data_IF_521002840987
#
_entry.id   IF_521002840987
#
_cell.length_a   1.000
_cell.length_b   1.000
_cell.length_c   1.000
_cell.angle_alpha   90.00
_cell.angle_beta   90.00
_cell.angle_gamma   90.00
#
_symmetry.space_group_name_H-M   'P 1'
#
loop_
_entity.id
_entity.type
_entity.pdbx_description
1 polymer ?
#
# COMPACT_ATOMS: atom_id res chain seq x y z
N UNK A 1 9.14 -1.72 -6.48
CA UNK A 1 8.44 -0.83 -7.46
C UNK A 1 6.80 -0.84 -7.12
N UNK A 2 6.36 -1.67 -7.43
CA UNK A 2 4.85 -1.71 -7.86
C UNK A 2 4.14 -1.75 -6.19
N UNK A 3 4.84 -1.91 -5.00
CA UNK A 3 4.38 -0.91 -3.98
C UNK A 3 4.41 0.38 -3.66
N UNK A 4 5.46 1.18 -4.14
CA UNK A 4 5.71 2.19 -3.82
C UNK A 4 4.83 3.39 -4.60
N UNK A 5 3.91 2.82 -5.87
CA UNK A 5 2.83 2.80 -6.73
C UNK A 5 1.92 2.96 -5.69
N UNK A 6 1.89 1.96 -4.98
CA UNK A 6 0.51 1.49 -3.96
C UNK A 6 0.92 2.69 -2.65
N UNK A 7 1.90 2.89 -2.35
CA UNK A 7 2.21 3.66 -1.08
C UNK A 7 1.57 5.15 -1.32
N UNK A 8 1.93 5.83 -2.78
CA UNK A 8 1.36 6.78 -3.18
C UNK A 8 0.21 6.88 -3.57
N UNK A 9 -0.47 6.00 -3.92
CA UNK A 9 -2.05 5.91 -4.17
C UNK A 9 -2.92 5.88 -2.94
N UNK A 10 -2.28 4.85 -1.69
CA UNK A 10 -2.96 4.79 -0.55
C UNK A 10 -2.70 6.50 0.05
N UNK A 11 -1.59 6.84 0.23
CA UNK A 11 -1.47 7.93 0.43
C UNK A 11 -3.04 9.18 0.36
N UNK A 12 -2.77 9.42 -1.47
CA UNK A 12 -3.92 9.96 -1.60
C UNK A 12 -5.17 9.96 -1.27
N UNK A 13 -5.40 8.45 -1.60
CA UNK A 13 -6.63 7.98 -1.28
C UNK A 13 -7.20 8.47 0.37
N UNK A 14 -6.89 8.32 1.16
CA UNK A 14 -6.56 8.38 2.73
C UNK A 14 -6.76 9.70 2.62
N UNK A 15 -5.70 10.60 2.10
CA UNK A 15 -5.33 12.36 2.65
C UNK A 15 -6.37 12.90 1.67
N UNK A 16 -7.35 12.28 0.62
CA UNK A 16 -8.71 12.88 0.24
C UNK A 16 -9.96 12.79 1.03
N UNK A 17 -9.83 11.15 1.95
CA UNK A 17 -10.98 11.06 3.06
C UNK A 17 -11.31 11.57 3.81
N UNK A 18 -9.50 12.32 4.73
CA UNK A 18 -9.01 13.21 5.82
C UNK A 18 -9.79 14.13 4.88
N UNK A 19 -9.62 15.05 3.99
CA UNK A 19 -9.32 17.02 3.89
C UNK A 19 -10.78 16.70 3.18
N UNK A 20 -11.56 15.80 2.73
CA UNK A 20 -13.13 16.03 2.05
C UNK A 20 -14.18 15.83 3.75
N UNK A 21 -13.49 15.10 4.72
CA UNK A 21 -14.08 14.46 5.51
C UNK A 21 -15.22 15.86 6.10
N UNK A 22 -16.69 15.57 6.97
CA UNK A 22 -17.73 16.49 6.92
C UNK A 22 -16.81 17.64 8.28
N UNK A 23 -17.09 18.92 8.27
CA UNK A 23 -15.89 19.98 8.89
C UNK A 23 -16.77 19.71 10.30
N UNK A 24 -17.85 19.24 10.34
CA UNK A 24 -19.11 19.85 11.95
C UNK A 24 -18.76 18.34 12.56
N UNK A 25 -18.23 17.29 12.23
CA UNK A 25 -18.37 16.00 12.78
C UNK A 25 -17.21 15.97 14.12
N UNK A 26 -17.87 15.32 15.21
CA UNK A 26 -16.89 15.44 16.29
C UNK A 26 -15.26 15.11 16.19
N UNK A 27 -14.23 14.70 16.58
CA UNK A 27 -12.68 14.38 16.24
C UNK A 27 -13.40 12.66 16.31
N UNK A 28 -13.43 12.39 17.38
CA UNK A 28 -14.16 10.99 17.72
C UNK A 28 -14.78 10.54 16.65
N UNK A 29 -16.08 10.70 16.56
CA UNK A 29 -16.92 10.14 15.34
C UNK A 29 -15.61 9.94 13.73
N UNK A 30 -15.11 11.18 13.50
CA UNK A 30 -14.36 11.06 12.23
C UNK A 30 -13.43 9.98 12.48
N UNK A 31 -12.39 9.86 13.21
CA UNK A 31 -11.66 8.67 13.88
C UNK A 31 -12.18 7.25 13.18
N UNK A 32 -13.52 6.92 14.27
CA UNK A 32 -14.18 6.15 13.86
C UNK A 32 -14.32 5.79 12.36
N UNK A 33 -15.36 6.41 11.73
CA UNK A 33 -15.41 6.22 10.57
C UNK A 33 -14.15 5.84 9.41
N UNK A 34 -13.13 6.59 9.76
CA UNK A 34 -11.32 6.10 8.85
C UNK A 34 -11.49 4.98 9.33
N UNK A 35 -11.25 4.21 10.42
CA UNK A 35 -10.36 3.06 10.68
C UNK A 35 -11.36 2.10 10.27
N UNK A 36 -12.89 2.41 10.68
CA UNK A 36 -13.85 1.35 9.95
C UNK A 36 -13.65 1.10 8.43
N UNK A 37 -13.56 2.30 8.02
CA UNK A 37 -13.91 2.46 6.49
C UNK A 37 -12.73 1.77 6.05
N UNK A 38 -11.47 1.61 6.97
CA UNK A 38 -10.16 1.02 6.22
C UNK A 38 -10.11 -0.21 6.31
N UNK A 39 -10.45 -0.87 7.80
CA UNK A 39 -10.08 -2.09 8.49
C UNK A 39 -11.44 -3.12 8.04
N UNK A 40 -12.24 -2.79 7.74
CA UNK A 40 -13.03 -3.72 6.95
C UNK A 40 -12.88 -4.14 5.73
N UNK A 41 -11.46 -3.60 4.89
CA UNK A 41 -11.31 -3.98 3.60
C UNK A 41 -9.75 -4.83 3.93
N UNK A 42 -8.89 -4.24 4.73
CA UNK A 42 -7.67 -4.61 4.46
C UNK A 42 -7.84 -5.94 5.50
N UNK A 43 -8.19 -6.15 7.08
CA UNK A 43 -7.57 -6.44 8.28
C UNK A 43 -8.49 -8.11 7.60
N UNK A 44 -9.78 -8.35 7.70
CA UNK A 44 -10.19 -9.09 7.25
C UNK A 44 -9.58 -10.87 6.48
N UNK A 45 -9.06 -10.01 5.20
CA UNK A 45 -8.43 -10.92 4.20
C UNK A 45 -6.90 -11.29 4.69
N UNK A 46 -6.19 -9.93 5.43
CA UNK A 46 -4.79 -10.22 5.50
C UNK A 46 -5.10 -11.33 6.93
N UNK A 47 -6.19 -10.85 7.52
CA UNK A 47 -6.03 -12.58 9.16
C UNK A 47 -5.80 -13.80 8.53
N UNK A 48 -7.05 -13.83 7.33
CA UNK A 48 -7.46 -15.02 6.83
C UNK A 48 -6.00 -15.47 5.72
N UNK A 49 -5.45 -14.67 5.44
CA UNK A 49 -4.24 -15.31 4.69
C UNK A 49 -2.93 -15.20 5.23
N UNK A 50 -2.92 -15.21 6.76
CA UNK A 50 -1.58 -14.72 7.60
C UNK A 50 -2.52 -16.41 8.49
N UNK A 51 -3.42 -16.88 8.52
CA UNK A 51 -3.93 -17.82 9.22
C UNK A 51 -3.91 -19.18 8.54
N UNK A 52 -3.99 -18.80 7.23
CA UNK A 52 -3.97 -19.97 6.07
C UNK A 52 -2.40 -20.14 5.67
N UNK A 53 -1.53 -19.47 5.75
CA UNK A 53 -0.07 -19.54 5.81
C UNK A 53 1.17 -20.24 7.20
N UNK A 54 0.29 -19.35 8.36
CA UNK A 54 0.47 -20.72 9.18
C UNK A 54 -0.05 -22.19 9.72
N UNK A 55 -1.21 -22.17 9.21
CA UNK A 55 -1.93 -23.36 9.16
C UNK A 55 -0.85 -24.49 7.90
N UNK A 56 -0.68 -23.92 6.77
CA UNK A 56 -0.59 -24.59 5.40
C UNK A 56 1.57 -24.78 5.66
N UNK A 57 1.90 -23.51 6.24
CA UNK A 57 3.42 -23.80 6.28
C UNK A 57 4.21 -25.51 6.77
N UNK A 58 4.05 -25.77 8.58
CA UNK A 58 4.02 -26.77 8.79
C UNK A 58 3.87 -27.94 8.29
N UNK A 59 2.99 -28.24 7.41
CA UNK A 59 2.51 -29.37 7.11
C UNK A 59 2.66 -29.35 5.23
N UNK A 60 2.41 -28.20 4.79
CA UNK A 60 3.15 -28.48 3.21
C UNK A 60 4.78 -28.35 3.26
N UNK A 61 5.25 -27.33 4.00
CA UNK A 61 6.63 -27.28 3.84
C UNK A 61 7.55 -28.07 4.60
N UNK A 62 7.19 -28.68 5.54
CA UNK A 62 7.86 -29.24 6.82
C UNK A 62 8.85 -28.35 7.42
N UNK A 63 8.38 -27.22 7.16
CA UNK A 63 9.11 -25.97 8.52
C UNK A 63 8.18 -25.38 9.28
N UNK A 64 8.69 -24.88 10.55
CA UNK A 64 7.93 -24.27 11.33
C UNK A 64 7.23 -22.76 11.07
N UNK A 65 6.18 -22.32 10.94
CA UNK A 65 6.03 -20.64 11.12
C UNK A 65 6.31 -20.11 12.05
N UNK A 66 7.40 -19.06 11.33
CA UNK A 66 8.59 -18.15 12.48
C UNK A 66 7.53 -16.77 12.56
N UNK A 67 6.36 -16.68 11.68
CA UNK A 67 6.24 -15.43 11.10
C UNK A 67 4.52 -15.08 12.15
N UNK A 68 4.74 -16.37 13.31
CA UNK A 68 2.70 -16.56 13.70
C UNK A 68 3.15 -15.74 15.22
N UNK A 69 4.21 -14.83 15.83
CA UNK A 69 3.57 -14.11 16.60
C UNK A 69 2.43 -12.94 16.97
N UNK A 70 2.56 -12.63 17.83
CA UNK A 70 1.59 -11.40 18.51
C UNK A 70 2.43 -10.02 17.77
N UNK A 71 3.67 -10.21 17.22
CA UNK A 71 3.97 -8.86 16.50
C UNK A 71 3.14 -8.72 15.46
N UNK A 72 3.02 -10.04 14.29
CA UNK A 72 1.87 -9.40 13.09
C UNK A 72 0.66 -9.65 13.60
N UNK A 73 0.08 -9.72 14.40
CA UNK A 73 -1.24 -8.91 14.97
C UNK A 73 -1.36 -7.83 14.92
N UNK A 74 -0.29 -7.30 15.19
CA UNK A 74 0.16 -5.59 15.69
C UNK A 74 0.52 -4.77 14.46
N UNK A 75 1.15 -5.90 13.27
CA UNK A 75 1.55 -5.15 12.79
C UNK A 75 2.92 -4.35 12.78
N UNK A 76 3.51 -5.28 13.79
CA UNK A 76 4.71 -4.74 14.22
C UNK A 76 6.57 -5.71 13.81
N UNK A 77 6.36 -6.44 13.09
CA UNK A 77 7.07 -7.52 12.19
C UNK A 77 7.97 -6.86 11.35
N UNK A 78 7.94 -5.36 11.10
CA UNK A 78 8.71 -4.80 10.14
C UNK A 78 9.98 -3.89 11.30
N UNK A 79 9.93 -4.18 12.36
CA UNK A 79 11.13 -4.46 13.72
C UNK A 79 11.57 -5.73 14.22
N UNK A 80 10.96 -6.72 13.75
CA UNK A 80 11.33 -8.36 13.91
C UNK A 80 12.20 -8.55 12.95
N UNK A 81 13.22 -9.62 12.80
CA UNK A 81 13.18 -10.55 11.98
C UNK A 81 12.34 -11.01 10.97
N UNK A 82 11.78 -10.66 9.80
CA UNK A 82 11.09 -10.78 9.06
C UNK A 82 11.10 -12.40 8.05
N UNK A 83 11.68 -13.22 8.44
CA UNK A 83 11.01 -14.46 7.92
C UNK A 83 10.53 -15.39 7.07
N UNK A 84 8.78 -15.05 7.55
CA UNK A 84 8.02 -15.64 6.59
C UNK A 84 6.97 -14.41 5.91
N UNK A 85 6.40 -15.06 5.37
CA UNK A 85 4.89 -13.92 4.67
C UNK A 85 5.57 -12.54 5.18
N UNK A 86 6.61 -12.62 3.68
CA UNK A 86 7.59 -11.12 4.13
C UNK A 86 7.02 -9.87 3.00
N UNK A 87 5.40 -10.21 2.23
CA UNK A 87 4.66 -9.26 1.57
C UNK A 87 4.06 -8.61 2.43
N UNK A 88 4.13 -8.78 4.12
CA UNK A 88 3.15 -8.33 4.92
C UNK A 88 3.86 -6.47 5.11
N UNK A 89 5.27 -6.77 5.19
CA UNK A 89 6.13 -5.49 5.75
C UNK A 89 5.40 -4.26 5.22
N UNK A 90 5.22 -4.27 3.70
CA UNK A 90 4.47 -3.50 2.87
C UNK A 90 2.77 -2.67 3.98
N UNK A 91 2.35 -3.55 4.04
CA UNK A 91 0.92 -3.37 5.26
C UNK A 91 1.10 -2.86 6.52
N UNK A 92 2.81 -3.08 6.86
CA UNK A 92 2.49 -2.20 8.27
C UNK A 92 2.76 -0.80 7.90
N UNK A 93 3.48 -0.81 7.27
CA UNK A 93 4.08 0.73 6.78
C UNK A 93 2.49 1.15 6.38
N UNK A 94 1.50 0.95 5.68
CA UNK A 94 0.16 1.16 5.33
C UNK A 94 -0.40 1.68 6.48
N UNK A 95 -0.52 0.46 7.84
CA UNK A 95 -1.81 0.41 9.00
C UNK A 95 -1.12 1.32 9.99
N UNK A 96 0.54 1.25 10.27
CA UNK A 96 0.67 2.45 11.18
C UNK A 96 0.41 3.75 10.40
N UNK A 97 0.47 4.20 9.35
CA UNK A 97 -0.21 5.54 8.98
C UNK A 97 -1.80 5.80 8.44
N UNK A 98 -2.25 4.69 8.36
CA UNK A 98 -3.51 4.57 8.68
C UNK A 98 -3.72 5.21 10.75
N UNK A 99 -3.30 4.51 11.51
CA UNK A 99 -2.96 4.77 12.90
C UNK A 99 -3.00 6.01 13.16
N UNK A 100 -1.84 7.06 12.46
CA UNK A 100 -1.16 8.35 12.77
C UNK A 100 -1.77 9.72 12.16
N UNK A 101 -1.98 8.95 11.03
CA UNK A 101 -2.85 9.97 9.73
C UNK A 101 -4.18 10.98 10.10
N UNK A 102 -5.16 10.48 10.82
CA UNK A 102 -6.15 10.32 10.83
C UNK A 102 -6.20 10.99 11.94
N UNK A 103 -5.55 10.50 13.61
CA UNK A 103 -4.40 11.30 14.73
C UNK A 103 -3.77 13.00 14.45
N UNK A 104 -3.25 12.66 13.72
CA UNK A 104 -2.61 14.16 13.29
C UNK A 104 -3.75 15.18 12.52
N UNK A 105 -4.52 14.59 11.69
CA UNK A 105 -5.68 15.68 10.98
C UNK A 105 -6.77 15.93 11.56
N UNK A 106 -7.61 14.85 12.30
CA UNK A 106 -8.62 15.28 13.67
C UNK A 106 -8.29 15.46 15.17
N UNK A 107 -7.54 15.23 15.37
CA UNK A 107 -7.14 14.94 17.07
C UNK A 107 -5.89 16.19 17.34
N UNK A 108 -5.28 16.58 16.35
CA UNK A 108 -3.94 17.94 16.75
C UNK A 108 -4.85 18.90 15.82
N UNK A 109 -6.23 18.67 15.01
CA UNK A 109 -6.11 19.66 14.11
C UNK A 109 -4.96 19.93 12.70
N UNK A 110 -4.36 19.18 12.66
CA UNK A 110 -3.49 18.72 11.80
C UNK A 110 -4.30 18.88 10.26
N UNK A 111 -5.50 18.95 10.11
CA UNK A 111 -6.29 19.14 8.85
C UNK A 111 -6.39 20.81 8.35
N UNK A 112 -5.92 21.95 8.83
CA UNK A 112 -5.60 23.43 8.50
C UNK A 112 -4.24 23.84 8.43
N UNK A 113 -3.66 22.64 8.87
CA UNK A 113 -1.91 22.64 8.32
C UNK A 113 -1.63 23.19 7.08
N UNK A 114 -0.20 23.28 6.77
CA UNK A 114 0.17 23.68 4.93
C UNK A 114 0.37 22.27 4.96
N UNK A 115 -0.12 22.92 3.68
CA UNK A 115 0.28 21.59 2.55
C UNK A 115 2.03 20.89 3.08
N UNK A 116 2.73 21.46 2.90
CA UNK A 116 4.40 21.07 3.35
C UNK A 116 4.47 20.39 4.59
N UNK A 117 3.86 20.54 5.48
CA UNK A 117 3.91 19.72 6.85
C UNK A 117 3.67 18.15 6.50
N UNK A 118 3.02 17.93 5.27
CA UNK A 118 2.82 16.80 4.94
C UNK A 118 4.01 15.85 4.50
N UNK A 119 4.52 16.92 4.02
CA UNK A 119 6.23 16.13 3.52
C UNK A 119 6.92 15.59 4.46
N UNK A 120 6.88 16.44 5.81
CA UNK A 120 7.83 15.88 6.88
C UNK A 120 8.25 14.29 7.31
N UNK A 121 7.10 13.27 6.79
CA UNK A 121 7.20 12.14 7.18
C UNK A 121 8.14 11.80 6.44
N UNK A 122 8.10 11.48 4.87
CA UNK A 122 9.20 11.84 3.54
C UNK A 122 10.12 11.86 3.91
N UNK A 123 10.69 13.26 4.36
CA UNK A 123 12.02 14.05 4.49
C UNK A 123 12.98 13.14 5.77
N UNK A 124 12.10 12.69 6.84
CA UNK A 124 12.95 11.76 7.67
C UNK A 124 12.85 11.01 7.75
N UNK A 125 11.97 10.35 6.43
CA UNK A 125 12.35 8.61 6.20
C UNK A 125 13.77 9.38 5.12
N UNK A 126 13.59 9.89 4.35
CA UNK A 126 14.49 10.42 3.69
C UNK A 126 15.93 10.37 4.69
N UNK A 127 15.88 11.37 5.21
CA UNK A 127 17.11 11.44 6.42
C UNK A 127 17.79 10.29 7.14
N UNK A 128 16.50 9.69 7.64
CA UNK A 128 16.77 8.10 8.34
C UNK A 128 17.50 7.53 7.57
N UNK A 129 17.61 7.06 6.06
CA UNK A 129 18.17 6.60 5.22
C UNK A 129 19.17 6.61 4.89
N UNK A 130 19.27 7.90 4.52
CA UNK A 130 21.18 8.65 4.89
C UNK A 130 21.59 8.07 6.12
N UNK A 131 21.13 8.42 7.20
CA UNK A 131 21.82 7.83 8.39
C UNK A 131 22.46 6.10 8.68
N UNK A 132 20.79 5.65 8.30
CA UNK A 132 21.18 4.26 8.83
C UNK A 132 22.46 3.49 7.36
N UNK A 133 22.27 4.50 6.05
CA UNK A 133 22.81 3.39 5.39
C UNK A 133 24.04 4.33 5.20
N UNK A 134 25.05 4.67 5.87
CA UNK A 134 25.94 5.11 6.88
C UNK A 134 26.61 4.63 7.56
N UNK A 135 25.73 4.00 8.28
CA UNK A 135 26.09 3.13 9.56
C UNK A 135 26.26 1.39 9.18
N UNK A 136 26.17 1.34 7.59
CA UNK A 136 26.04 0.18 7.21
C UNK A 136 27.53 -0.31 6.93
N UNK A 137 28.09 -1.89 7.62
CA UNK A 137 28.78 -2.14 6.55
C UNK A 137 28.76 -2.16 5.00
N UNK A 138 30.20 -1.88 4.52
CA UNK A 138 30.24 -1.83 2.68
C UNK A 138 30.16 -3.42 2.07
N UNK A 139 30.63 -4.37 2.87
CA UNK A 139 30.61 -5.27 2.43
C UNK A 139 29.41 -6.14 2.30
N UNK A 140 28.03 -5.37 2.87
CA UNK A 140 26.65 -6.12 2.85
C UNK A 140 26.05 -6.49 1.40
N UNK A 141 25.78 -7.24 1.16
CA UNK A 141 24.85 -7.49 0.23
C UNK A 141 23.89 -7.06 -0.51
N UNK A 142 23.00 -7.39 -1.59
CA UNK A 142 21.61 -6.52 -2.21
C UNK A 142 21.30 -7.21 -0.89
N UNK A 143 20.53 -8.21 -0.74
CA UNK A 143 19.58 -9.24 -0.29
C UNK A 143 19.69 -8.66 1.75
N UNK A 144 20.93 -8.35 1.91
CA UNK A 144 20.85 -7.91 3.70
C UNK A 144 20.48 -6.33 3.62
N UNK A 145 21.11 -5.29 2.62
CA UNK A 145 20.94 -3.79 2.48
C UNK A 145 19.21 -3.38 2.20
N UNK A 146 19.30 -4.15 1.38
CA UNK A 146 17.44 -3.76 0.98
C UNK A 146 16.09 -3.93 1.88
N UNK A 147 16.24 -5.40 2.85
CA UNK A 147 15.30 -4.70 3.72
C UNK A 147 15.87 -4.08 4.73
N UNK A 148 16.51 -3.69 5.33
CA UNK A 148 17.52 -2.73 6.72
C UNK A 148 16.50 -1.32 6.42
N UNK A 149 16.44 -0.83 5.00
CA UNK A 149 15.80 0.54 4.79
C UNK A 149 14.56 0.15 3.98
N UNK A 150 14.04 -0.61 3.62
CA UNK A 150 12.40 -0.95 3.20
C UNK A 150 11.80 -1.05 4.07
N UNK A 151 11.99 -2.47 4.76
CA UNK A 151 10.93 -3.07 5.94
C UNK A 151 10.57 -2.01 6.80
N UNK A 152 11.76 -1.06 7.89
CA UNK A 152 11.19 -0.36 8.67
C UNK A 152 10.31 0.52 8.07
N UNK A 153 9.11 0.88 8.85
CA UNK A 153 7.89 2.10 8.32
C UNK A 153 8.84 3.45 8.69
N UNK A 154 9.21 4.21 9.32
CA UNK A 154 10.04 5.04 9.37
C UNK A 154 10.90 5.37 8.36
N UNK A 155 11.66 4.37 7.78
CA UNK A 155 12.39 5.13 6.45
C UNK A 155 11.72 4.90 5.42
N UNK A 156 10.26 4.40 5.15
CA UNK A 156 9.86 4.36 3.54
C UNK A 156 8.33 4.96 3.67
N UNK A 157 8.14 6.39 4.54
CA UNK A 157 6.73 6.89 4.29
C UNK A 157 6.95 8.29 3.08
N UNK A 158 8.03 7.37 2.45
CA UNK A 158 7.83 9.04 0.98
C UNK A 158 6.44 9.10 0.38
N UNK A 159 6.52 7.89 -0.30
CA UNK A 159 5.30 7.39 -1.15
C UNK A 159 3.81 8.03 -0.15
N UNK A 160 3.75 7.42 0.94
CA UNK A 160 2.22 7.63 1.75
C UNK A 160 2.43 9.06 2.09
N UNK A 161 3.68 10.01 2.21
CA UNK A 161 3.75 11.59 2.61
C UNK A 161 3.25 12.11 1.11
N UNK A 162 3.69 12.07 -0.05
CA UNK A 162 3.79 12.47 -1.65
C UNK A 162 2.25 12.21 -1.34
N UNK A 163 1.66 11.25 -1.22
CA UNK A 163 0.27 11.12 -1.41
C UNK A 163 -0.90 11.97 -0.89
N UNK A 164 -0.77 11.90 0.59
CA UNK A 164 -1.47 12.99 1.27
C UNK A 164 -1.16 14.73 0.76
N UNK A 165 0.35 14.67 0.42
CA UNK A 165 0.44 16.13 0.20
C UNK A 165 -0.27 16.19 -1.49
N UNK A 166 -0.62 15.40 -2.20
CA UNK A 166 -1.08 15.50 -3.44
C UNK A 166 -2.53 15.76 -2.94
N UNK A 167 -3.46 15.03 -1.91
CA UNK A 167 -4.72 14.85 -1.32
C UNK A 167 -4.74 16.01 -0.85
N UNK A 168 -4.06 17.00 -0.40
CA UNK A 168 -3.96 18.26 0.25
C UNK A 168 -3.98 19.51 -0.38
N UNK A 169 -3.45 19.57 -1.90
CA UNK A 169 -3.40 20.06 -2.95
C UNK A 169 -3.92 20.26 -4.15
N UNK A 170 -4.66 18.69 -4.21
CA UNK A 170 -5.68 18.81 -5.26
C UNK A 170 -6.27 19.85 -5.52
N UNK A 171 -6.86 20.71 -4.87
CA UNK A 171 -7.60 21.85 -5.19
C UNK A 171 -7.38 22.57 -6.15
N UNK A 172 -5.58 22.64 -5.86
CA UNK A 172 -5.12 23.54 -6.89
C UNK A 172 -4.98 23.11 -8.28
N UNK A 173 -4.06 21.92 -7.55
CA UNK A 173 -3.36 21.10 -9.33
C UNK A 173 -4.56 20.81 -10.37
N UNK A 174 -5.61 20.28 -9.81
CA UNK A 174 -7.00 20.00 -10.30
C UNK A 174 -7.49 21.42 -11.42
N UNK A 175 -7.37 22.35 -11.43
CA UNK A 175 -7.90 22.89 -12.19
C UNK A 175 -6.33 23.48 -13.12
N UNK A 176 -5.20 22.86 -13.30
CA UNK A 176 -4.28 22.83 -14.17
C UNK A 176 -4.89 22.78 -15.31
N UNK A 177 -4.36 23.44 -16.53
CA UNK A 177 -4.48 23.16 -18.21
C UNK A 177 -4.03 21.86 -18.49
N UNK A 178 -4.81 21.00 -19.53
CA UNK A 178 -4.34 19.81 -19.68
C UNK A 178 -3.03 19.78 -19.96
N UNK A 179 -1.70 20.55 -20.90
CA UNK A 179 -0.66 20.78 -20.84
C UNK A 179 0.44 20.71 -19.77
N UNK A 180 -0.09 21.23 -18.29
CA UNK A 180 0.58 20.98 -17.09
C UNK A 180 0.17 19.53 -16.66
N UNK A 181 -0.93 19.06 -16.73
CA UNK A 181 -0.59 17.52 -16.31
C UNK A 181 -0.18 16.76 -17.18
N UNK A 182 -0.30 16.87 -18.34
CA UNK A 182 0.68 16.40 -19.28
C UNK A 182 2.15 16.39 -18.96
N UNK A 183 2.76 17.18 -19.05
CA UNK A 183 3.76 18.04 -18.46
C UNK A 183 4.42 17.16 -17.56
N UNK A 184 3.90 17.08 -16.32
CA UNK A 184 3.63 16.06 -15.06
C UNK A 184 3.81 15.15 -15.27
N UNK A 185 2.77 14.04 -15.88
CA UNK A 185 3.06 12.91 -16.91
C UNK A 185 4.62 12.97 -16.97
N UNK A 186 5.08 13.54 -18.36
CA UNK A 186 6.24 12.85 -18.85
C UNK A 186 7.38 13.24 -17.69
N UNK A 187 7.30 14.65 -17.10
CA UNK A 187 8.17 14.52 -15.97
C UNK A 187 8.68 13.17 -15.13
N UNK A 188 7.20 12.81 -14.58
CA UNK A 188 6.92 11.89 -14.03
C UNK A 188 7.74 10.10 -14.58
N UNK A 189 7.28 9.89 -15.98
CA UNK A 189 7.87 9.10 -16.60
C UNK A 189 9.57 8.97 -16.43
N UNK A 190 9.90 10.38 -16.58
CA UNK A 190 11.58 10.72 -16.33
C UNK A 190 11.76 10.28 -15.61
N UNK A 191 11.21 11.06 -14.49
CA UNK A 191 12.27 10.49 -12.98
C UNK A 191 12.09 9.39 -13.01
N UNK A 192 11.22 7.91 -13.32
CA UNK A 192 11.00 7.03 -12.54
C UNK A 192 12.30 6.33 -13.97
N UNK A 193 12.50 6.72 -15.16
CA UNK A 193 13.49 6.14 -15.85
C UNK A 193 14.74 6.43 -15.12
N UNK A 194 15.05 7.63 -14.82
CA UNK A 194 16.18 8.45 -14.46
C UNK A 194 16.71 7.42 -12.98
N UNK A 195 15.74 7.45 -12.91
CA UNK A 195 15.62 6.53 -11.05
C UNK A 195 16.28 5.10 -11.29
N UNK A 196 15.23 4.46 -11.88
CA UNK A 196 15.76 2.71 -12.20
C UNK A 196 17.20 2.94 -13.43
N UNK A 197 17.61 3.88 -14.18
CA UNK A 197 18.65 3.74 -14.96
C UNK A 197 19.74 3.87 -14.17
N UNK A 198 19.90 4.81 -12.87
CA UNK A 198 20.76 5.45 -11.89
C UNK A 198 21.09 4.30 -10.84
N UNK A 199 19.56 4.35 -10.35
CA UNK A 199 19.77 3.05 -9.11
C UNK A 199 19.91 1.39 -8.95
N UNK A 200 19.45 1.01 -10.50
CA UNK A 200 19.36 -0.33 -10.78
C UNK A 200 20.54 -1.02 -10.43
N UNK A 201 21.49 -0.41 -11.38
CA UNK A 201 23.35 -1.06 -11.29
C UNK A 201 23.67 -0.46 -10.08
N UNK A 202 23.25 0.04 -9.22
CA UNK A 202 24.10 0.44 -8.34
C UNK A 202 23.43 0.22 -6.70
N UNK A 203 22.56 -0.59 -6.57
CA UNK A 203 21.92 -0.78 -5.55
C UNK A 203 22.38 -0.59 -4.35
N UNK A 204 23.96 -1.22 -4.04
CA UNK A 204 24.80 -1.17 -3.09
C UNK A 204 25.30 0.39 -2.54
N UNK A 205 25.45 0.88 -3.79
CA UNK A 205 26.17 2.04 -3.29
C UNK A 205 24.57 3.37 -3.17
N UNK A 206 24.87 4.63 -3.21
CA UNK A 206 23.83 5.91 -3.00
C UNK A 206 22.90 5.22 -3.45
N UNK A 207 22.38 4.45 -4.17
CA UNK A 207 21.15 4.05 -4.74
C UNK A 207 19.89 3.47 -3.91
N UNK A 208 20.91 3.20 -2.62
CA UNK A 208 19.71 2.84 -1.69
C UNK A 208 18.85 3.38 -0.54
N UNK A 209 19.32 4.75 -1.21
CA UNK A 209 18.57 6.02 -0.79
C UNK A 209 17.74 6.68 -1.34
N UNK A 210 17.90 6.73 -2.23
CA UNK A 210 17.31 7.52 -3.14
C UNK A 210 16.42 6.88 -4.21
N UNK A 211 16.34 5.65 -4.59
CA UNK A 211 15.48 4.54 -4.86
C UNK A 211 14.11 5.02 -4.36
N UNK A 212 13.98 4.43 -3.36
CA UNK A 212 12.43 4.73 -2.92
C UNK A 212 12.09 6.08 -3.12
N UNK A 213 12.51 7.20 -2.62
CA UNK A 213 12.17 8.72 -2.90
C UNK A 213 12.14 8.81 -4.54
N UNK A 214 12.88 8.70 -5.73
CA UNK A 214 12.57 9.03 -7.21
C UNK A 214 11.42 7.93 -7.67
N UNK A 215 11.41 6.60 -6.74
CA UNK A 215 10.03 5.82 -7.68
C UNK A 215 8.56 7.43 -6.77
N UNK A 216 8.67 7.44 -5.54
CA UNK A 216 7.58 7.96 -4.88
C UNK A 216 7.15 9.27 -5.61
N UNK A 217 8.49 9.96 -6.01
CA UNK A 217 8.11 11.73 -7.18
C UNK A 217 7.90 10.91 -8.16
N UNK A 218 8.20 9.98 -8.86
CA UNK A 218 7.58 9.78 -10.10
C UNK A 218 6.15 9.23 -10.31
N UNK A 219 5.90 8.33 -9.43
CA UNK A 219 4.70 7.74 -9.57
C UNK A 219 3.60 9.23 -8.71
N UNK A 220 4.00 10.03 -8.03
CA UNK A 220 3.18 10.97 -7.75
C UNK A 220 2.94 11.90 -8.66
N UNK A 221 4.20 12.24 -9.44
CA UNK A 221 3.65 13.17 -10.74
C UNK A 221 2.86 12.41 -11.39
N UNK A 222 3.02 11.12 -11.71
CA UNK A 222 2.14 10.49 -12.81
C UNK A 222 0.24 10.85 -12.31
N UNK A 223 0.51 10.55 -11.02
CA UNK A 223 -0.78 11.11 -10.52
C UNK A 223 -1.59 11.87 -10.67
N UNK A 224 -1.04 12.85 -10.62
CA UNK A 224 -1.34 13.96 -11.60
C UNK A 224 -1.89 14.19 -12.88
N UNK A 225 -1.06 13.30 -13.75
CA UNK A 225 -1.27 13.12 -14.68
C UNK A 225 -2.24 12.45 -15.64
N UNK A 226 -2.49 11.41 -14.96
CA UNK A 226 -3.44 10.18 -14.94
C UNK A 226 -5.09 10.25 -14.61
N UNK A 227 -4.74 11.40 -13.47
CA UNK A 227 -6.19 11.94 -13.56
C UNK A 227 -7.25 12.97 -14.23
N UNK A 228 -5.95 13.60 -15.50
CA UNK A 228 -6.71 14.26 -17.03
C UNK A 228 -7.22 12.96 -18.03
N UNK A 229 -6.81 11.85 -17.33
CA UNK A 229 -7.67 10.98 -18.64
C UNK A 229 -8.79 10.06 -18.47
N UNK A 230 -9.83 9.94 -19.68
CA UNK A 230 -10.62 9.60 -19.67
C UNK A 230 -10.27 8.31 -20.27
N UNK A 231 -10.78 7.19 -19.72
CA UNK A 231 -11.15 5.84 -20.06
C UNK A 231 -12.49 5.42 -20.71
N UNK A 232 -12.32 4.73 -21.55
CA UNK A 232 -13.67 4.23 -22.17
C UNK A 232 -13.86 3.27 -21.15
N UNK A 233 -15.74 2.94 -21.42
CA UNK A 233 -16.21 2.27 -20.34
C UNK A 233 -15.23 0.70 -20.05
N UNK A 234 -15.03 -0.03 -21.22
CA UNK A 234 -14.26 -1.48 -21.09
C UNK A 234 -13.04 -1.07 -20.70
N UNK A 235 -12.15 -0.37 -20.32
CA UNK A 235 -10.73 0.06 -20.03
C UNK A 235 -10.64 0.19 -18.71
N UNK A 236 -11.91 0.77 -18.02
CA UNK A 236 -12.36 1.13 -16.81
C UNK A 236 -12.56 -0.03 -16.07
N UNK A 237 -13.67 -0.71 -16.45
CA UNK A 237 -13.93 -2.09 -16.37
C UNK A 237 -13.01 -3.04 -15.77
N UNK A 238 -12.09 -2.85 -17.07
CA UNK A 238 -10.98 -3.78 -16.80
C UNK A 238 -9.83 -3.60 -15.40
N UNK A 239 -9.57 -2.05 -15.63
CA UNK A 239 -8.44 -1.40 -14.64
C UNK A 239 -9.40 -1.41 -12.81
N UNK A 240 -10.90 -1.54 -13.06
CA UNK A 240 -11.22 -1.52 -11.69
C UNK A 240 -11.42 -3.15 -11.44
N UNK A 241 -11.41 -3.88 -12.08
CA UNK A 241 -11.08 -5.54 -12.05
C UNK A 241 -9.93 -5.97 -11.18
N UNK A 242 -8.80 -5.62 -12.22
CA UNK A 242 -7.53 -5.50 -11.78
C UNK A 242 -7.02 -5.05 -10.55
N UNK A 243 -8.18 -3.66 -10.13
CA UNK A 243 -7.70 -2.52 -9.16
C UNK A 243 -8.48 -3.64 -7.83
N UNK A 244 -9.27 -3.86 -7.66
CA UNK A 244 -10.18 -4.99 -6.86
C UNK A 244 -9.30 -5.76 -6.43
N UNK A 245 -8.84 -6.50 -7.43
CA UNK A 245 -8.10 -8.29 -6.88
C UNK A 245 -6.53 -8.29 -6.51
N UNK A 246 -6.02 -6.68 -7.12
CA UNK A 246 -4.64 -6.19 -6.47
C UNK A 246 -4.22 -6.98 -5.18
N UNK A 247 -5.38 -6.42 -4.51
CA UNK A 247 -4.85 -6.60 -2.59
C UNK A 247 -4.56 -7.98 -2.63
N UNK A 248 -5.89 -9.20 -3.06
CA UNK A 248 -5.90 -10.21 -2.76
C UNK A 248 -4.64 -11.11 -3.69
N UNK A 249 -4.24 -10.44 -4.74
CA UNK A 249 -3.52 -10.96 -5.54
C UNK A 249 -1.71 -11.09 -4.76
N UNK A 250 -1.53 -9.75 -4.36
CA UNK A 250 -0.59 -9.52 -3.35
C UNK A 250 -0.29 -9.89 -1.69
N UNK A 251 -1.02 -10.28 -1.19
CA UNK A 251 -1.66 -11.39 0.04
C UNK A 251 -1.23 -12.58 -0.60
N UNK A 252 -1.68 -13.00 -1.63
CA UNK A 252 -1.56 -14.50 -1.93
C UNK A 252 -0.29 -15.30 -2.43
N UNK A 253 0.48 -14.33 -3.30
CA UNK A 253 1.20 -14.50 -4.52
C UNK A 253 2.38 -14.88 -3.68
N UNK A 254 3.00 -14.82 -2.70
CA UNK A 254 4.09 -15.11 -1.98
C UNK A 254 3.77 -16.82 -1.80
N UNK A 255 3.02 -17.05 -0.99
CA UNK A 255 2.23 -18.57 -0.21
C UNK A 255 2.14 -19.32 -1.84
N UNK A 256 1.47 -18.58 -2.95
CA UNK A 256 1.37 -19.84 -4.21
C UNK A 256 2.85 -19.84 -4.69
N UNK A 257 3.57 -18.93 -4.84
CA UNK A 257 5.06 -19.37 -5.53
C UNK A 257 5.73 -20.57 -4.62
N UNK A 258 5.95 -19.87 -3.35
CA UNK A 258 6.23 -21.05 -2.99
C UNK A 258 5.66 -22.69 -2.61
N UNK A 259 4.28 -22.29 -2.48
CA UNK A 259 3.89 -23.87 -3.23
C UNK A 259 4.30 -24.81 -4.59
N UNK A 260 4.68 -23.55 -5.39
CA UNK A 260 5.09 -24.27 -6.69
C UNK A 260 6.78 -24.41 -7.01
N UNK A 261 7.08 -24.12 -5.85
CA UNK A 261 8.55 -24.53 -5.96
C UNK A 261 8.46 -25.82 -5.15
N UNK A 262 7.96 -26.04 -3.90
CA UNK A 262 7.84 -26.86 -3.29
C UNK A 262 7.28 -28.32 -3.98
N UNK A 263 6.92 -28.46 -5.01
CA UNK A 263 6.19 -29.12 -5.70
C UNK A 263 7.02 -29.26 -7.59
N UNK A 264 8.10 -28.27 -7.24
CA UNK A 264 8.51 -28.53 -8.37
C UNK A 264 7.66 -27.95 -9.58
N UNK A 265 6.93 -27.74 -9.65
CA UNK A 265 5.77 -27.37 -10.81
C UNK A 265 6.36 -27.06 -11.95
N UNK A 266 6.13 -27.04 -12.98
CA UNK A 266 6.71 -26.72 -14.50
C UNK A 266 5.59 -27.69 -15.67
N UNK A 267 5.85 -26.69 -16.60
CA UNK A 267 4.82 -27.25 -17.62
C UNK A 267 5.48 -27.08 -18.94
N UNK A 268 7.26 -27.26 -18.36
CA UNK A 268 8.41 -27.48 -19.73
C UNK A 268 8.87 -25.81 -20.22
N UNK A 269 7.77 -24.72 -19.90
CA UNK A 269 8.05 -23.22 -20.59
C UNK A 269 7.68 -22.55 -19.39
N UNK A 270 8.95 -21.29 -19.57
CA UNK A 270 8.70 -20.33 -18.06
C UNK A 270 7.59 -19.24 -18.19
N UNK A 271 7.16 -18.81 -19.61
CA UNK A 271 6.41 -18.28 -19.81
C UNK A 271 4.13 -18.96 -19.56
N UNK A 272 4.75 -20.16 -19.57
CA UNK A 272 3.17 -21.43 -19.24
C UNK A 272 3.20 -21.05 -17.70
N UNK A 273 4.74 -21.43 -17.38
CA UNK A 273 4.45 -21.42 -16.01
C UNK A 273 3.79 -20.25 -15.20
N UNK A 274 4.56 -18.99 -15.87
CA UNK A 274 4.30 -17.89 -15.58
C UNK A 274 2.73 -17.16 -15.19
N UNK A 275 1.76 -17.96 -16.17
CA UNK A 275 1.00 -17.42 -17.00
C UNK A 275 -0.20 -18.24 -15.60
N UNK A 276 0.32 -19.56 -15.46
CA UNK A 276 -0.36 -20.30 -14.72
C UNK A 276 -0.04 -19.99 -13.62
N UNK A 277 0.67 -19.28 -13.17
CA UNK A 277 0.81 -18.88 -11.56
C UNK A 277 0.14 -17.89 -11.49
N UNK A 278 0.25 -16.94 -12.60
CA UNK A 278 -0.43 -16.02 -12.46
C UNK A 278 -2.65 -15.98 -12.17
N UNK A 279 -2.33 -16.56 -13.14
CA UNK A 279 -3.85 -17.70 -12.91
C UNK A 279 -4.51 -18.21 -11.83
N UNK A 280 -3.54 -18.75 -11.24
CA UNK A 280 -3.37 -19.47 -10.17
C UNK A 280 -3.55 -18.20 -8.54
N UNK A 281 -3.05 -17.57 -8.67
CA UNK A 281 -2.71 -16.31 -7.60
C UNK A 281 -4.20 -15.55 -7.78
N UNK A 282 -4.33 -14.94 -9.24
CA UNK A 282 -5.55 -14.66 -9.49
C UNK A 282 -6.65 -14.74 -9.05
N UNK A 283 -6.99 -16.35 -9.39
CA UNK A 283 -7.86 -17.09 -8.94
C UNK A 283 -8.61 -16.79 -7.75
N UNK A 284 -7.39 -17.98 -6.46
CA UNK A 284 -7.39 -17.71 -5.34
C UNK A 284 -7.79 -16.44 -4.49
N UNK A 285 -7.28 -15.10 -5.14
CA UNK A 285 -7.59 -13.43 -4.88
C UNK A 285 -9.14 -13.46 -4.72
N UNK A 286 -9.64 -13.40 -6.26
CA UNK A 286 -11.03 -13.84 -6.58
C UNK A 286 -12.02 -14.54 -5.66
N UNK A 287 -11.22 -15.62 -5.18
CA UNK A 287 -12.42 -16.47 -4.32
C UNK A 287 -12.12 -15.77 -2.93
N UNK A 288 -11.25 -15.68 -2.36
CA UNK A 288 -11.36 -14.94 -1.49
C UNK A 288 -11.95 -13.39 -1.10
N UNK A 289 -11.46 -12.39 -2.27
CA UNK A 289 -12.48 -11.65 -2.09
C UNK A 289 -14.00 -11.45 -2.25
N UNK A 290 -14.35 -12.81 -2.94
CA UNK A 290 -15.89 -13.06 -2.77
C UNK A 290 -16.20 -13.04 -1.26
N UNK A 291 -15.56 -14.02 -0.49
CA UNK A 291 -16.18 -14.83 0.65
C UNK A 291 -15.64 -14.00 1.87
N UNK A 292 -14.69 -13.49 1.79
CA UNK A 292 -13.84 -12.15 2.58
C UNK A 292 -13.98 -11.21 2.77
N UNK A 293 -13.82 -10.03 1.56
CA UNK A 293 -13.40 -8.66 1.71
C UNK A 293 -15.30 -7.83 1.01
N UNK A 294 -16.12 -9.08 0.27
CA UNK A 294 -17.20 -8.33 -0.20
C UNK A 294 -18.32 -8.48 1.05
N UNK A 295 -18.19 -9.77 2.07
CA UNK A 295 -18.94 -9.54 3.24
C UNK A 295 -18.40 -8.91 4.40
N UNK A 296 -17.36 -8.32 4.61
CA UNK A 296 -16.72 -7.45 5.27
C UNK A 296 -16.73 -5.65 4.49
N UNK A 297 -17.10 -5.62 3.55
CA UNK A 297 -17.78 -4.46 3.10
C UNK A 297 -18.71 -4.41 3.40
N UNK A 298 -19.85 -5.04 3.07
CA UNK A 298 -21.17 -5.21 3.47
C UNK A 298 -21.31 -4.85 5.29
N UNK A 299 -20.65 -5.55 5.84
CA UNK A 299 -20.81 -5.38 7.54
C UNK A 299 -20.18 -4.08 7.56
N UNK A 300 -19.61 -3.32 7.46
CA UNK A 300 -18.98 -1.67 6.91
C UNK A 300 -20.19 -1.22 7.31
N UNK A 301 -21.03 -1.36 6.49
CA UNK A 301 -22.97 -0.12 6.93
C UNK A 301 -23.17 -0.22 8.19
N UNK A 302 -23.19 -1.66 8.57
CA UNK A 302 -24.18 -1.59 10.25
C UNK A 302 -22.97 -1.25 11.12
N UNK A 303 -21.55 -0.82 11.17
CA UNK A 303 -20.86 -0.15 12.03
C UNK A 303 -20.84 1.09 11.82
N UNK A 304 -21.27 1.68 10.81
CA UNK A 304 -20.58 3.06 10.41
C UNK A 304 -22.62 3.80 10.49
N UNK A 305 -23.81 2.84 10.33
CA UNK A 305 -25.02 3.49 11.00
C UNK A 305 -24.62 4.22 12.26
N UNK A 306 -25.27 5.37 12.72
CA UNK A 306 -25.39 5.91 14.01
C UNK A 306 -26.85 4.92 14.33
N UNK A 307 -26.43 4.41 15.53
CA UNK A 307 -27.43 3.54 16.55
C UNK A 307 -28.25 4.89 17.11
N UNK A 308 -29.21 4.92 16.20
CA UNK A 308 -30.20 6.17 16.52
C UNK A 308 -31.60 6.72 15.64
N UNK A 309 -31.06 6.43 14.15
CA UNK A 309 -32.41 6.76 13.21
C UNK A 309 -33.31 5.74 12.84
N UNK A 310 -34.57 5.47 13.36
CA UNK A 310 -35.63 4.55 12.62
C UNK A 310 -35.46 4.94 11.60
N UNK A 311 -35.61 3.43 10.89
CA UNK A 311 -35.76 3.02 9.61
C UNK A 311 -36.74 4.29 8.71
N UNK A 312 -36.67 4.54 7.69
CA UNK A 312 -37.73 5.81 7.46
C UNK A 312 -38.77 4.15 6.47
N UNK A 313 -39.91 4.72 7.38
CA UNK A 313 -41.48 4.04 7.46
C UNK A 313 -41.80 3.91 5.66
N UNK A 314 -41.38 2.45 4.94
CA UNK A 314 -41.95 2.29 3.89
C UNK A 314 -43.38 3.02 3.56
N UNK A 315 -43.72 3.98 3.12
CA UNK A 315 -44.65 4.96 2.54
C UNK A 315 -45.44 4.00 1.24
N UNK A 316 -46.32 3.82 1.42
CA UNK A 316 -47.48 2.70 0.07
C UNK A 316 -46.93 2.86 -1.45
#
# INVERSE_FOLDING_TARGET
MGVDLFFVLSGYLIGRQVFTARQEAPAGALLREFWVKRWTRTLPLYFVVLGTYALLKPHVFQAPFVGGGWHYALFLQNYTPLFDFVQSWSLCVEEHFYLVLPVLAFGLGGRRWPAAVWLVPGALSLVGRVLVSRALPENLTVLEVVPLLQWPTHLHLDGMALGVFLARTAPHWRQWPARWKAASAALGVGVLAVTLALCGPTLLGHARVWVFTGLSVGFALLVVGLEAMRLPRWARKAVYTVAVTSYGTYLWHGLVVRFFDRMNFSLGFWVLDLVFFLAVTVGVAWGTYLAVEKPGLKLRGWWLEPSGRPAPARAP
#
